data_IF_928994929255
#
_entry.id   IF_928994929255
#
_cell.length_a   1.000
_cell.length_b   1.000
_cell.length_c   1.000
_cell.angle_alpha   90.00
_cell.angle_beta   90.00
_cell.angle_gamma   90.00
#
_symmetry.space_group_name_H-M   'P 1'
#
loop_
_entity.id
_entity.type
_entity.pdbx_description
1 polymer ?
#
# COMPACT_ATOMS: atom_id res chain seq x y z
N UNK A 1 16.72 54.81 30.10
CA UNK A 1 15.48 56.14 31.00
C UNK A 1 14.09 55.41 30.33
N UNK A 2 12.98 55.26 31.10
CA UNK A 2 11.81 54.98 30.79
C UNK A 2 11.55 54.20 29.53
N UNK A 3 9.84 53.25 29.37
CA UNK A 3 9.25 53.02 30.70
C UNK A 3 8.60 52.21 30.35
N UNK A 4 7.65 51.38 31.01
CA UNK A 4 6.81 50.24 30.73
C UNK A 4 6.13 50.18 30.30
N UNK A 5 4.98 49.35 29.45
CA UNK A 5 3.27 49.31 29.20
C UNK A 5 3.18 48.10 28.96
N UNK A 6 2.37 47.11 30.35
CA UNK A 6 1.70 45.93 30.26
C UNK A 6 0.06 46.08 29.76
N UNK A 7 -0.30 45.18 29.00
CA UNK A 7 -1.42 44.96 28.84
C UNK A 7 -1.76 43.34 28.46
N UNK A 8 -2.13 42.59 29.70
CA UNK A 8 -3.05 41.13 29.37
C UNK A 8 -4.14 41.60 29.71
N UNK A 9 -5.06 40.68 28.69
CA UNK A 9 -6.18 41.30 28.41
C UNK A 9 -6.92 39.37 28.77
N UNK A 10 -7.43 39.72 29.74
CA UNK A 10 -8.35 38.42 30.28
C UNK A 10 -9.75 38.62 29.56
N UNK A 11 -10.58 37.31 29.80
CA UNK A 11 -11.91 37.49 29.88
C UNK A 11 -12.47 36.55 28.53
N UNK A 12 -13.31 35.27 28.66
CA UNK A 12 -13.80 34.88 29.41
C UNK A 12 -14.64 33.64 28.90
N UNK A 13 -14.24 32.26 30.59
CA UNK A 13 -14.88 31.27 30.77
C UNK A 13 -16.67 31.66 30.75
N UNK A 14 -17.43 30.71 29.82
CA UNK A 14 -18.66 31.13 30.57
C UNK A 14 -19.24 29.41 30.84
N UNK A 15 -19.24 29.35 32.47
CA UNK A 15 -19.69 28.19 32.58
C UNK A 15 -21.48 27.80 32.22
N UNK A 16 -22.07 27.06 31.80
CA UNK A 16 -23.47 26.44 31.82
C UNK A 16 -23.91 25.61 32.45
N UNK A 17 -24.39 25.59 33.77
CA UNK A 17 -24.72 24.35 34.43
C UNK A 17 -26.28 24.16 34.03
N UNK A 18 -26.58 23.06 34.23
CA UNK A 18 -28.16 22.41 34.22
C UNK A 18 -28.06 20.99 34.58
N UNK A 19 -28.50 21.56 35.49
CA UNK A 19 -28.77 19.80 36.82
C UNK A 19 -30.46 20.34 37.06
N UNK A 20 -31.22 19.04 36.64
CA UNK A 20 -32.44 18.84 37.00
C UNK A 20 -32.85 17.52 37.77
N UNK A 21 -33.29 17.46 38.85
CA UNK A 21 -33.14 16.46 39.85
C UNK A 21 -34.81 15.47 39.71
N UNK A 22 -34.44 14.55 39.44
CA UNK A 22 -35.34 13.21 39.66
C UNK A 22 -37.28 13.61 39.74
N UNK A 23 -37.49 12.50 39.19
CA UNK A 23 -39.32 12.63 40.20
C UNK A 23 -39.24 11.14 39.65
N UNK A 24 -39.15 10.29 40.96
CA UNK A 24 -39.58 8.78 41.29
C UNK A 24 -41.03 8.81 41.25
N UNK A 25 -41.87 8.24 40.54
CA UNK A 25 -43.07 7.54 41.01
C UNK A 25 -42.94 5.87 40.65
N UNK A 26 -43.30 5.00 42.35
CA UNK A 26 -43.11 3.23 41.92
C UNK A 26 -44.34 2.69 41.71
N UNK A 27 -44.30 1.59 41.15
CA UNK A 27 -45.47 0.45 40.94
C UNK A 27 -46.13 0.29 40.19
N UNK A 28 -46.31 -0.63 38.62
CA UNK A 28 -47.04 -1.64 38.76
C UNK A 28 -46.62 -2.80 37.95
N UNK A 29 -46.34 -3.41 38.44
CA UNK A 29 -46.12 -5.25 37.24
C UNK A 29 -48.00 -5.68 37.26
N UNK A 30 -47.98 -5.63 35.96
CA UNK A 30 -48.86 -6.92 35.72
C UNK A 30 -48.64 -7.75 34.37
N UNK A 31 -48.44 -8.16 34.11
CA UNK A 31 -48.21 -9.87 33.27
C UNK A 31 -49.11 -9.61 32.47
N UNK A 32 -48.98 -9.23 31.18
CA UNK A 32 -49.76 -9.63 29.91
C UNK A 32 -48.72 -10.28 28.79
N UNK A 33 -48.95 -10.99 28.51
CA UNK A 33 -48.12 -12.02 27.21
C UNK A 33 -48.24 -11.31 26.40
N UNK A 34 -47.88 -10.90 25.26
CA UNK A 34 -47.78 -10.61 23.72
C UNK A 34 -46.75 -11.30 23.33
N UNK A 35 -46.49 -12.16 22.61
CA UNK A 35 -45.75 -12.92 21.23
C UNK A 35 -44.70 -11.86 21.23
N UNK A 36 -43.35 -12.55 21.91
CA UNK A 36 -42.44 -12.83 21.17
C UNK A 36 -42.33 -12.95 19.44
N UNK A 37 -41.98 -11.73 19.15
CA UNK A 37 -41.62 -12.20 17.28
C UNK A 37 -40.15 -13.21 17.64
N UNK A 38 -40.92 -14.37 16.99
CA UNK A 38 -39.49 -15.01 17.03
C UNK A 38 -39.44 -14.58 15.83
N UNK A 39 -37.96 -14.19 16.06
CA UNK A 39 -36.72 -13.75 15.45
C UNK A 39 -36.84 -15.13 14.48
N UNK A 40 -37.15 -14.62 13.07
CA UNK A 40 -36.97 -15.75 12.30
C UNK A 40 -35.21 -16.11 12.50
N UNK A 41 -34.94 -17.64 13.25
CA UNK A 41 -33.61 -18.06 12.78
C UNK A 41 -33.71 -19.12 11.85
N UNK A 42 -33.44 -18.31 10.50
CA UNK A 42 -33.42 -18.69 8.97
C UNK A 42 -32.90 -17.27 7.97
N UNK A 43 -32.15 -17.31 7.18
CA UNK A 43 -31.45 -17.46 6.43
C UNK A 43 -30.19 -16.73 6.05
N UNK A 44 -29.14 -16.83 6.61
CA UNK A 44 -27.74 -16.46 6.76
C UNK A 44 -27.28 -18.21 5.65
N UNK A 45 -27.89 -18.90 5.41
CA UNK A 45 -26.87 -20.01 5.63
C UNK A 45 -26.38 -20.20 4.30
N UNK A 46 -25.79 -19.04 3.56
CA UNK A 46 -24.88 -19.54 2.24
C UNK A 46 -23.36 -19.66 2.14
N UNK A 47 -23.07 -18.91 3.68
CA UNK A 47 -21.81 -18.12 3.38
C UNK A 47 -20.60 -19.58 3.98
N UNK A 48 -20.09 -20.22 3.60
CA UNK A 48 -18.77 -21.11 3.63
C UNK A 48 -17.41 -20.68 4.14
N UNK A 49 -17.16 -20.61 5.59
CA UNK A 49 -16.00 -20.28 5.80
C UNK A 49 -15.00 -21.50 5.44
N UNK A 50 -13.95 -21.30 4.58
CA UNK A 50 -12.48 -21.87 4.23
C UNK A 50 -11.54 -21.41 4.71
N UNK A 51 -10.75 -22.10 5.56
CA UNK A 51 -9.79 -21.75 6.17
C UNK A 51 -7.97 -22.13 5.65
N UNK A 52 -8.46 -22.52 4.32
CA UNK A 52 -7.45 -22.88 3.29
C UNK A 52 -6.53 -22.01 2.78
N UNK A 53 -4.96 -22.06 2.40
CA UNK A 53 -4.56 -21.53 1.28
C UNK A 53 -5.45 -21.01 0.16
N UNK A 54 -5.30 -20.41 -0.61
CA UNK A 54 -6.44 -19.94 -2.28
C UNK A 54 -5.27 -20.23 -3.07
N UNK A 55 -5.21 -21.91 -3.32
CA UNK A 55 -4.64 -22.11 -4.46
C UNK A 55 -5.19 -22.08 -6.12
N UNK A 56 -5.01 -21.40 -7.20
CA UNK A 56 -5.95 -21.13 -8.40
C UNK A 56 -5.19 -21.62 -9.38
N UNK A 57 -4.29 -22.24 -8.75
CA UNK A 57 -3.11 -22.92 -10.07
C UNK A 57 -3.83 -23.50 -11.39
N UNK A 58 -4.74 -24.21 -10.41
CA UNK A 58 -5.48 -25.33 -11.39
C UNK A 58 -6.23 -25.51 -12.29
N UNK A 59 -7.16 -23.86 -11.79
CA UNK A 59 -8.09 -22.78 -12.96
C UNK A 59 -7.60 -22.03 -13.68
N UNK A 60 -6.34 -21.69 -13.13
CA UNK A 60 -5.76 -20.40 -14.73
C UNK A 60 -5.70 -21.45 -15.96
N UNK A 61 -5.64 -22.42 -16.49
CA UNK A 61 -5.29 -22.69 -17.63
C UNK A 61 -4.03 -22.78 -17.80
N UNK A 62 -2.90 -22.27 -17.21
CA UNK A 62 -1.56 -21.98 -17.47
C UNK A 62 -0.68 -23.82 -17.53
N UNK A 63 0.21 -23.93 -18.52
CA UNK A 63 0.55 -25.08 -18.35
C UNK A 63 1.73 -25.36 -17.25
N UNK A 64 1.66 -26.44 -16.81
CA UNK A 64 2.69 -26.96 -15.21
C UNK A 64 4.09 -25.98 -15.76
N UNK A 65 4.57 -26.47 -16.69
CA UNK A 65 5.87 -26.10 -17.17
C UNK A 65 6.30 -24.37 -16.71
N UNK A 66 4.92 -23.96 -17.37
CA UNK A 66 5.48 -22.57 -16.58
C UNK A 66 5.14 -21.88 -15.64
N UNK A 67 4.07 -22.84 -14.28
CA UNK A 67 4.07 -22.44 -13.12
C UNK A 67 5.26 -22.87 -12.24
N UNK A 68 6.38 -24.03 -12.59
CA UNK A 68 7.01 -24.26 -11.56
C UNK A 68 8.17 -24.28 -12.32
N UNK A 69 8.33 -23.92 -13.40
CA UNK A 69 10.27 -23.77 -13.67
C UNK A 69 10.49 -22.27 -13.79
N UNK A 70 9.53 -21.41 -13.80
CA UNK A 70 9.84 -19.76 -13.78
C UNK A 70 9.81 -19.29 -12.31
N UNK A 71 10.47 -18.24 -12.34
CA UNK A 71 10.56 -17.79 -11.18
C UNK A 71 10.51 -15.81 -11.39
N UNK A 72 9.18 -15.26 -10.64
CA UNK A 72 8.60 -14.02 -10.38
C UNK A 72 9.56 -13.27 -9.62
N UNK A 73 9.92 -12.03 -10.19
CA UNK A 73 10.77 -10.92 -9.24
C UNK A 73 9.67 -9.63 -8.71
N UNK A 74 9.62 -9.57 -7.61
CA UNK A 74 8.60 -8.91 -7.52
C UNK A 74 9.69 -7.55 -6.91
N UNK A 75 9.63 -6.22 -7.20
CA UNK A 75 10.38 -5.06 -7.15
C UNK A 75 9.82 -3.93 -7.57
N UNK A 76 10.23 -2.58 -7.12
CA UNK A 76 9.99 -1.58 -7.14
C UNK A 76 10.42 -1.19 -8.59
N UNK A 77 10.08 -0.42 -9.68
CA UNK A 77 11.17 0.19 -10.99
C UNK A 77 12.51 1.02 -9.93
N UNK A 78 13.78 1.40 -10.68
CA UNK A 78 14.44 1.91 -10.45
C UNK A 78 13.81 3.11 -11.34
N UNK A 79 14.43 4.22 -10.67
CA UNK A 79 14.26 5.64 -11.13
C UNK A 79 15.22 5.63 -12.61
N UNK A 80 14.61 6.00 -13.54
CA UNK A 80 15.53 5.98 -15.06
C UNK A 80 16.97 7.25 -14.54
N UNK A 81 18.10 7.26 -14.93
CA UNK A 81 19.24 8.19 -14.99
C UNK A 81 18.70 9.44 -15.46
N UNK A 82 18.47 9.00 -16.66
CA UNK A 82 18.65 10.13 -17.53
C UNK A 82 17.45 11.14 -16.95
N UNK A 83 16.40 10.81 -16.10
CA UNK A 83 14.92 11.54 -16.27
C UNK A 83 15.08 11.93 -14.19
N UNK A 84 15.16 12.92 -13.95
CA UNK A 84 14.50 13.62 -12.66
C UNK A 84 13.65 12.93 -11.72
N UNK A 85 12.53 12.71 -12.89
CA UNK A 85 10.88 12.12 -12.58
C UNK A 85 10.96 11.25 -11.62
N UNK A 86 10.07 10.92 -10.71
CA UNK A 86 10.21 9.68 -9.31
C UNK A 86 8.87 8.86 -9.71
N UNK A 87 7.46 9.25 -10.74
CA UNK A 87 6.68 9.02 -10.74
C UNK A 87 6.61 7.50 -10.77
N UNK A 88 7.38 6.54 -11.84
CA UNK A 88 7.09 5.37 -11.92
C UNK A 88 7.92 4.81 -10.73
N UNK A 89 8.39 5.09 -9.93
CA UNK A 89 8.68 4.59 -8.96
C UNK A 89 8.15 4.29 -7.61
N UNK A 90 6.69 4.62 -7.98
CA UNK A 90 5.40 4.51 -6.69
C UNK A 90 4.99 2.86 -6.40
N UNK A 91 5.01 2.00 -7.75
CA UNK A 91 4.09 1.12 -7.39
C UNK A 91 4.86 -0.18 -8.21
N UNK A 92 4.75 -0.80 -7.49
CA UNK A 92 5.09 -2.62 -7.17
C UNK A 92 4.82 -2.85 -8.67
N UNK A 93 6.03 -3.80 -9.36
CA UNK A 93 5.86 -4.56 -10.30
C UNK A 93 6.30 -5.60 -10.28
N UNK A 94 5.91 -6.70 -11.03
CA UNK A 94 6.08 -7.99 -10.37
C UNK A 94 5.68 -8.61 -12.41
N UNK A 95 7.52 -9.29 -12.40
CA UNK A 95 8.07 -9.33 -13.80
C UNK A 95 7.80 -11.23 -13.92
N UNK A 96 8.73 -11.78 -14.70
CA UNK A 96 8.82 -13.46 -15.01
C UNK A 96 10.24 -12.98 -15.10
N UNK A 97 11.68 -14.32 -14.96
CA UNK A 97 12.35 -14.30 -15.77
C UNK A 97 12.72 -14.49 -17.04
N UNK A 98 13.47 -13.87 -17.69
CA UNK A 98 13.44 -13.84 -18.98
C UNK A 98 14.08 -15.14 -19.72
N UNK A 99 13.57 -15.28 -20.47
CA UNK A 99 14.51 -16.84 -21.37
C UNK A 99 14.56 -16.26 -22.83
N UNK A 100 14.97 -17.20 -23.43
CA UNK A 100 15.91 -17.52 -24.91
C UNK A 100 15.23 -16.36 -25.98
N UNK A 101 15.74 -15.55 -26.28
CA UNK A 101 15.25 -15.12 -27.66
C UNK A 101 16.13 -14.85 -28.96
N UNK A 102 15.67 -15.61 -30.43
CA UNK A 102 16.78 -15.82 -31.07
C UNK A 102 16.73 -15.08 -32.24
N UNK A 103 17.45 -15.02 -33.18
CA UNK A 103 17.45 -14.40 -34.60
C UNK A 103 16.67 -15.21 -35.22
N UNK A 104 15.50 -13.96 -36.17
CA UNK A 104 14.70 -15.37 -36.75
C UNK A 104 15.67 -15.14 -38.52
N UNK A 105 15.68 -16.21 -38.97
CA UNK A 105 17.04 -16.22 -40.43
C UNK A 105 16.30 -15.34 -41.40
N UNK A 106 15.28 -15.09 -41.74
CA UNK A 106 14.86 -14.72 -42.58
C UNK A 106 14.93 -13.13 -42.19
N UNK A 107 14.08 -12.27 -41.39
CA UNK A 107 14.00 -10.86 -41.36
C UNK A 107 15.24 -10.52 -40.19
N UNK A 108 16.10 -11.41 -39.43
CA UNK A 108 16.40 -10.37 -38.01
C UNK A 108 15.61 -10.03 -36.93
N UNK A 109 14.54 -10.29 -36.88
CA UNK A 109 13.65 -9.64 -35.72
C UNK A 109 14.67 -11.43 -34.46
N UNK A 110 13.65 -10.76 -33.73
CA UNK A 110 13.77 -11.14 -31.96
C UNK A 110 12.81 -11.87 -31.91
N UNK A 111 12.88 -13.39 -32.11
CA UNK A 111 11.77 -14.17 -31.96
C UNK A 111 11.67 -14.57 -30.67
N UNK A 112 11.14 -15.67 -29.89
CA UNK A 112 10.65 -16.45 -28.87
C UNK A 112 9.83 -17.42 -28.80
N UNK A 113 9.94 -18.16 -27.57
CA UNK A 113 9.12 -19.15 -27.45
C UNK A 113 8.18 -18.96 -26.42
N UNK A 114 8.16 -17.75 -25.65
CA UNK A 114 7.64 -17.08 -24.60
C UNK A 114 6.75 -16.36 -24.10
N UNK A 115 5.34 -17.33 -23.79
CA UNK A 115 4.33 -16.14 -23.74
C UNK A 115 4.18 -15.29 -22.14
N UNK A 116 5.12 -15.22 -21.30
CA UNK A 116 5.05 -14.99 -20.54
C UNK A 116 5.93 -13.46 -20.28
N UNK A 117 6.98 -13.71 -21.29
CA UNK A 117 8.07 -12.71 -21.80
C UNK A 117 7.80 -11.49 -21.57
N UNK A 118 6.43 -10.63 -21.87
CA UNK A 118 6.11 -9.62 -21.87
C UNK A 118 5.03 -9.16 -20.66
N UNK A 119 4.78 -10.14 -19.82
CA UNK A 119 4.08 -9.82 -18.74
C UNK A 119 4.06 -8.93 -17.53
N UNK A 120 3.81 -7.55 -17.29
CA UNK A 120 4.30 -6.92 -16.27
C UNK A 120 2.72 -6.49 -15.86
N UNK A 121 2.98 -6.85 -14.37
CA UNK A 121 1.98 -6.21 -13.51
C UNK A 121 2.09 -5.34 -12.29
N UNK A 122 1.56 -4.28 -12.37
CA UNK A 122 1.58 -3.64 -11.21
C UNK A 122 0.82 -3.45 -10.05
N UNK A 123 1.23 -3.88 -9.20
CA UNK A 123 0.18 -3.54 -7.58
C UNK A 123 0.40 -2.39 -6.86
N UNK A 124 -0.41 -1.94 -5.76
CA UNK A 124 0.07 -0.96 -4.84
C UNK A 124 0.84 -0.96 -3.78
N UNK A 125 1.06 -2.55 -3.33
CA UNK A 125 1.64 -2.78 -2.11
C UNK A 125 2.60 -3.95 -2.26
N UNK A 126 3.18 -4.20 -1.79
CA UNK A 126 4.18 -5.26 -1.72
C UNK A 126 3.01 -6.51 -1.64
N UNK A 127 2.37 -6.57 -0.27
CA UNK A 127 1.59 -7.73 0.39
C UNK A 127 0.82 -7.67 -0.92
N UNK A 128 -0.32 -7.26 -1.46
CA UNK A 128 -0.66 -7.70 -2.30
C UNK A 128 -0.27 -8.36 -4.04
N UNK A 129 1.29 -7.85 -4.18
CA UNK A 129 1.94 -8.71 -4.62
C UNK A 129 2.28 -10.18 -4.26
N UNK A 130 2.53 -10.09 -3.24
CA UNK A 130 2.78 -11.90 -2.92
C UNK A 130 1.87 -12.40 -2.72
N UNK A 131 0.72 -12.06 -2.10
CA UNK A 131 -0.65 -12.78 -1.99
C UNK A 131 -0.64 -13.14 -4.23
N UNK A 132 -0.65 -12.11 -4.49
CA UNK A 132 -1.44 -12.60 -6.11
C UNK A 132 -0.38 -13.80 -6.34
N UNK A 133 1.11 -14.06 -6.33
CA UNK A 133 2.13 -14.80 -6.74
C UNK A 133 1.56 -16.11 -5.79
N UNK A 134 1.26 -16.11 -4.76
CA UNK A 134 1.11 -17.17 -3.97
C UNK A 134 0.02 -18.15 -4.33
N UNK A 135 -0.64 -17.07 -4.73
CA UNK A 135 -2.24 -17.66 -5.11
C UNK A 135 -2.27 -18.23 -6.53
N UNK A 136 -1.17 -17.84 -7.32
CA UNK A 136 -1.20 -18.65 -8.34
C UNK A 136 -0.05 -19.58 -8.66
N UNK A 137 0.31 -20.12 -7.21
CA UNK A 137 1.62 -21.00 -7.03
C UNK A 137 2.76 -20.85 -7.75
N UNK A 138 3.32 -19.61 -7.86
CA UNK A 138 4.51 -18.71 -8.82
C UNK A 138 5.63 -18.76 -7.43
N UNK A 139 6.75 -19.45 -7.59
CA UNK A 139 7.61 -18.98 -6.89
C UNK A 139 7.99 -17.46 -7.37
N UNK A 140 8.72 -16.78 -5.76
CA UNK A 140 8.95 -15.79 -5.92
C UNK A 140 10.16 -14.75 -5.46
N UNK A 141 11.04 -13.81 -5.80
CA UNK A 141 11.88 -13.03 -5.36
C UNK A 141 11.58 -11.36 -5.22
N UNK A 142 12.03 -11.17 -3.61
CA UNK A 142 11.48 -9.58 -3.64
C UNK A 142 12.82 -9.18 -3.20
N UNK A 143 12.51 -7.80 -4.23
CA UNK A 143 13.99 -7.02 -3.95
C UNK A 143 13.02 -5.69 -3.51
N UNK A 144 13.93 -4.99 -1.88
CA UNK A 144 12.78 -4.14 -0.94
C UNK A 144 13.14 -2.96 -1.84
N UNK A 145 12.10 -1.91 -1.83
CA UNK A 145 11.91 -0.68 -2.24
C UNK A 145 13.15 0.53 -1.31
N UNK A 146 14.37 0.26 -2.83
CA UNK A 146 15.18 1.55 -2.44
C UNK A 146 14.59 2.71 -2.25
N UNK A 147 14.90 3.49 -1.08
CA UNK A 147 13.96 5.05 -0.45
C UNK A 147 15.77 5.96 -1.09
N UNK A 148 15.85 6.97 -1.76
CA UNK A 148 16.95 8.22 -1.44
C UNK A 148 16.57 8.89 -0.23
N UNK A 149 18.15 8.95 0.75
CA UNK A 149 18.11 9.39 1.96
C UNK A 149 18.34 11.13 1.76
N UNK A 150 17.37 11.72 2.53
CA UNK A 150 17.07 12.99 2.21
C UNK A 150 18.52 13.47 2.31
N UNK A 151 18.58 14.81 1.61
CA UNK A 151 20.37 15.45 1.50
C UNK A 151 19.95 16.64 2.53
N UNK A 152 20.50 16.94 3.25
CA UNK A 152 20.65 18.46 3.85
C UNK A 152 21.21 19.71 3.10
N UNK A 153 20.93 20.34 2.15
CA UNK A 153 21.47 21.66 1.18
C UNK A 153 21.28 22.49 1.63
N UNK A 154 22.18 23.78 1.92
CA UNK A 154 21.97 25.08 1.89
C UNK A 154 22.85 25.40 0.89
N UNK A 155 22.56 26.66 0.40
CA UNK A 155 22.87 27.47 -0.66
C UNK A 155 24.17 28.19 -0.33
N UNK A 156 23.95 28.77 0.97
CA UNK A 156 24.99 29.74 1.94
C UNK A 156 26.59 28.99 1.93
N UNK A 157 26.11 27.49 1.89
CA UNK A 157 27.34 26.41 2.04
C UNK A 157 28.47 26.56 1.15
N UNK A 158 27.57 26.76 -0.31
CA UNK A 158 28.56 26.72 -1.49
C UNK A 158 29.16 28.17 -1.38
N UNK A 159 29.33 29.13 -0.33
CA UNK A 159 30.26 30.25 -0.43
C UNK A 159 30.74 30.53 0.92
N UNK A 160 30.87 29.38 1.66
CA UNK A 160 31.58 29.51 3.32
C UNK A 160 33.24 30.03 3.13
N UNK A 161 33.10 30.95 3.97
CA UNK A 161 34.42 31.30 4.46
C UNK A 161 35.64 30.11 4.23
N UNK A 162 35.69 29.40 5.52
CA UNK A 162 36.97 28.40 5.88
C UNK A 162 36.28 27.04 5.24
N UNK A 163 35.28 26.53 4.93
CA UNK A 163 35.05 25.40 4.89
C UNK A 163 35.36 24.89 3.20
N UNK A 164 35.38 23.68 2.62
CA UNK A 164 35.74 23.24 1.53
C UNK A 164 34.73 22.75 0.75
N UNK A 165 33.14 22.90 1.00
CA UNK A 165 32.23 23.51 0.17
C UNK A 165 32.31 24.73 -0.58
N UNK A 166 33.14 25.65 -0.31
CA UNK A 166 33.14 26.45 -1.35
C UNK A 166 33.41 25.99 -2.65
N UNK A 167 31.99 26.38 -3.58
CA UNK A 167 32.58 26.54 -4.99
C UNK A 167 33.56 27.02 -5.87
N UNK A 168 34.34 27.05 -6.71
CA UNK A 168 35.02 27.79 -7.43
C UNK A 168 34.14 28.95 -8.58
N UNK A 169 33.07 27.88 -9.14
CA UNK A 169 32.26 28.42 -10.09
C UNK A 169 30.98 28.03 -10.14
N UNK A 170 30.04 29.13 -10.05
CA UNK A 170 28.53 28.95 -10.74
C UNK A 170 28.05 28.17 -11.44
#
# INVERSE_FOLDING_TARGET
>A
MAASMSLLGLGRLSALNAASKWVLYPLRFTSTSTSRLAEKQGQDTQLITVNEKLDITTLTGVPEEHIKTRKVHIFVPAKSAMQSGINNTKKWKMDFDTRERWENPLMGWSSTADPLSNMVLSFTSKEDAVAFAEKNGWSYEITEKRSSKPRVKSYGANFSWDKRTRRSAK
#
